data_IF_880481360228
#
_entry.id   IF_880481360228
#
_cell.length_a   1.000
_cell.length_b   1.000
_cell.length_c   1.000
_cell.angle_alpha   90.00
_cell.angle_beta   90.00
_cell.angle_gamma   90.00
#
_symmetry.space_group_name_H-M   'P 1'
#
loop_
_entity.id
_entity.type
_entity.pdbx_description
1 polymer ?
#
# COMPACT_ATOMS: atom_id res chain seq x y z
N UNK A 1 -76.63 -8.79 -37.68
CA UNK A 1 -76.00 -9.39 -36.67
C UNK A 1 -74.18 -9.46 -37.00
N UNK A 2 -73.59 -8.97 -36.61
CA UNK A 2 -72.08 -8.32 -36.97
C UNK A 2 -71.03 -8.09 -35.65
N UNK A 3 -70.41 -9.42 -35.00
CA UNK A 3 -69.67 -9.21 -34.50
C UNK A 3 -68.46 -8.42 -34.51
N UNK A 4 -68.05 -7.71 -33.33
CA UNK A 4 -67.35 -6.82 -33.75
C UNK A 4 -66.28 -7.12 -32.45
N UNK A 5 -65.45 -7.89 -32.59
CA UNK A 5 -64.34 -8.00 -32.58
C UNK A 5 -62.98 -7.30 -32.17
N UNK A 6 -63.32 -5.77 -30.50
CA UNK A 6 -62.33 -5.34 -30.13
C UNK A 6 -60.96 -6.00 -29.49
N UNK A 7 -60.14 -5.63 -30.67
CA UNK A 7 -58.56 -5.61 -30.11
C UNK A 7 -57.93 -5.14 -29.44
N UNK A 8 -57.61 -5.43 -28.26
CA UNK A 8 -56.92 -4.33 -26.73
C UNK A 8 -55.86 -5.29 -27.23
N UNK A 9 -54.83 -3.52 -27.35
CA UNK A 9 -53.41 -3.65 -27.24
C UNK A 9 -52.67 -3.78 -26.39
N UNK A 10 -51.40 -5.25 -25.97
CA UNK A 10 -51.59 -5.23 -24.68
C UNK A 10 -50.30 -4.25 -24.52
N UNK A 11 -51.11 -3.42 -23.43
CA UNK A 11 -50.32 -2.76 -22.51
C UNK A 11 -49.39 -3.14 -22.13
N UNK A 12 -47.74 -3.17 -22.39
CA UNK A 12 -46.49 -3.54 -21.64
C UNK A 12 -45.95 -2.17 -21.61
N UNK A 13 -46.08 -1.62 -20.54
CA UNK A 13 -45.28 -0.09 -20.08
C UNK A 13 -44.16 -1.05 -19.29
N UNK A 14 -43.72 -1.54 -19.57
CA UNK A 14 -41.79 -2.11 -19.04
C UNK A 14 -41.55 -0.45 -17.98
N UNK A 15 -41.50 -0.62 -17.44
CA UNK A 15 -41.42 0.31 -16.24
C UNK A 15 -39.82 0.48 -16.16
N UNK A 16 -39.04 0.66 -16.92
CA UNK A 16 -37.57 0.65 -16.43
C UNK A 16 -37.41 1.77 -15.61
N UNK A 17 -37.52 1.30 -14.30
CA UNK A 17 -36.61 1.72 -13.06
C UNK A 17 -35.44 2.39 -13.73
N UNK A 18 -35.21 3.83 -12.94
CA UNK A 18 -33.93 4.37 -13.27
C UNK A 18 -32.96 3.66 -12.59
N UNK A 19 -31.93 2.92 -13.33
CA UNK A 19 -30.99 2.03 -13.58
C UNK A 19 -29.99 2.66 -11.97
N UNK A 20 -29.86 2.10 -10.89
CA UNK A 20 -29.61 2.10 -9.44
C UNK A 20 -27.70 2.39 -9.53
N UNK A 21 -27.30 3.44 -9.10
CA UNK A 21 -25.84 4.03 -9.49
C UNK A 21 -25.04 2.83 -9.34
N UNK A 22 -24.46 2.11 -10.43
CA UNK A 22 -23.32 1.34 -9.75
C UNK A 22 -22.33 1.50 -9.00
N UNK A 23 -21.94 0.99 -7.41
CA UNK A 23 -20.77 1.34 -6.68
C UNK A 23 -19.36 0.88 -7.90
N UNK A 24 -18.86 2.58 -7.44
CA UNK A 24 -17.65 2.03 -8.09
C UNK A 24 -16.60 0.40 -8.40
N UNK A 25 -16.69 -0.01 -7.14
CA UNK A 25 -16.43 -1.59 -6.81
C UNK A 25 -17.15 -2.64 -8.38
N UNK A 26 -18.30 -2.29 -8.08
CA UNK A 26 -18.89 -3.33 -9.27
C UNK A 26 -18.82 -2.90 -10.56
N UNK A 27 -18.60 -1.33 -11.12
CA UNK A 27 -17.45 -1.15 -11.96
C UNK A 27 -16.56 -1.73 -12.55
N UNK A 28 -15.40 -1.47 -11.73
CA UNK A 28 -14.22 -2.07 -11.72
C UNK A 28 -14.01 -3.78 -12.08
N UNK A 29 -15.26 -4.37 -11.20
CA UNK A 29 -15.23 -5.96 -11.50
C UNK A 29 -15.96 -6.23 -12.60
N UNK A 30 -17.22 -5.70 -13.12
CA UNK A 30 -17.61 -5.54 -14.14
C UNK A 30 -16.69 -5.38 -15.82
N UNK A 31 -15.61 -4.33 -15.74
CA UNK A 31 -14.61 -4.28 -16.04
C UNK A 31 -13.46 -5.59 -16.61
N UNK A 32 -13.43 -6.00 -15.58
CA UNK A 32 -12.45 -7.11 -15.28
C UNK A 32 -12.66 -8.27 -16.06
N UNK A 33 -13.83 -8.31 -15.80
CA UNK A 33 -14.54 -9.75 -16.68
C UNK A 33 -15.17 -9.10 -18.18
N UNK A 34 -14.80 -7.77 -18.68
CA UNK A 34 -14.81 -7.76 -20.16
C UNK A 34 -13.76 -7.56 -20.48
N UNK A 35 -12.65 -6.99 -19.79
CA UNK A 35 -11.27 -6.94 -20.23
C UNK A 35 -10.57 -7.85 -19.34
N UNK A 36 -9.85 -8.75 -20.06
CA UNK A 36 -8.90 -9.78 -19.17
C UNK A 36 -7.38 -8.78 -19.32
N UNK A 37 -7.20 -8.95 -17.20
CA UNK A 37 -5.18 -8.61 -17.44
C UNK A 37 -4.59 -9.19 -18.35
N UNK A 38 -3.57 -8.64 -19.15
CA UNK A 38 -2.46 -9.22 -19.64
C UNK A 38 -1.53 -10.38 -18.94
N UNK A 39 -0.63 -10.44 -19.10
CA UNK A 39 -0.50 -11.90 -18.79
C UNK A 39 1.11 -11.56 -17.39
N UNK A 40 1.50 -9.96 -18.31
CA UNK A 40 3.18 -9.58 -17.47
C UNK A 40 2.23 -8.81 -16.14
N UNK A 41 1.37 -8.38 -15.75
CA UNK A 41 0.61 -8.27 -15.00
C UNK A 41 0.26 -8.90 -13.91
N UNK A 42 -0.25 -10.34 -13.78
CA UNK A 42 -0.13 -11.27 -13.20
C UNK A 42 0.85 -11.42 -12.25
N UNK A 43 0.44 -12.00 -10.50
CA UNK A 43 1.87 -12.41 -10.14
C UNK A 43 2.38 -13.99 -10.48
N UNK A 44 4.16 -13.86 -10.92
CA UNK A 44 4.73 -14.56 -11.28
C UNK A 44 3.86 -16.53 -10.45
N UNK A 45 3.80 -17.69 -11.14
CA UNK A 45 3.55 -18.83 -10.84
C UNK A 45 4.39 -19.38 -9.59
N UNK A 46 5.50 -19.22 -9.58
CA UNK A 46 6.48 -19.41 -8.51
C UNK A 46 5.62 -18.62 -6.84
N UNK A 47 5.29 -19.57 -5.88
CA UNK A 47 4.93 -19.43 -4.75
C UNK A 47 6.21 -18.01 -3.87
N UNK A 48 6.99 -18.05 -4.02
CA UNK A 48 8.08 -17.44 -3.14
C UNK A 48 7.98 -16.02 -3.78
N UNK A 49 7.85 -15.68 -5.11
CA UNK A 49 7.93 -14.86 -6.24
C UNK A 49 6.42 -14.09 -5.87
N UNK A 50 5.51 -15.16 -5.80
CA UNK A 50 4.56 -14.53 -5.45
C UNK A 50 4.09 -13.79 -4.59
N UNK A 51 4.77 -14.44 -3.45
CA UNK A 51 4.75 -13.76 -1.88
C UNK A 51 5.56 -12.38 -2.07
N UNK A 52 6.34 -12.69 -2.66
CA UNK A 52 7.15 -10.99 -3.38
C UNK A 52 6.09 -9.97 -3.54
N UNK A 53 5.92 -10.83 -5.25
CA UNK A 53 5.03 -9.16 -5.68
C UNK A 53 3.88 -9.19 -5.10
N UNK A 54 3.10 -9.55 -4.40
CA UNK A 54 2.04 -9.74 -3.65
C UNK A 54 2.42 -8.20 -2.24
N UNK A 55 3.66 -9.15 -1.58
CA UNK A 55 3.67 -7.63 -0.57
C UNK A 55 4.61 -6.23 -1.41
N UNK A 56 5.49 -6.41 -2.21
CA UNK A 56 5.94 -5.27 -3.06
C UNK A 56 4.28 -4.07 -3.56
N UNK A 57 3.30 -5.01 -4.28
CA UNK A 57 2.14 -4.28 -4.60
C UNK A 57 1.39 -3.94 -3.43
N UNK A 58 1.44 -4.30 -2.38
CA UNK A 58 0.98 -4.07 -1.26
C UNK A 58 1.57 -2.95 -0.36
N UNK A 59 2.71 -3.20 -0.55
CA UNK A 59 3.47 -2.02 0.07
C UNK A 59 3.16 -0.37 -0.96
N UNK A 60 3.62 -0.69 -2.51
CA UNK A 60 3.36 0.57 -3.42
C UNK A 60 2.08 0.63 -3.30
N UNK A 61 1.13 -0.08 -3.41
CA UNK A 61 -0.39 0.33 -3.35
C UNK A 61 -1.37 0.49 -2.73
N UNK A 62 -1.22 -0.59 -1.13
CA UNK A 62 -1.87 -0.81 -0.42
C UNK A 62 -3.08 -2.10 -0.82
N UNK A 63 -2.50 -2.72 -1.73
CA UNK A 63 -3.40 -3.96 -2.51
C UNK A 63 -2.57 -4.75 -2.73
N UNK A 64 -2.93 -6.20 -2.64
CA UNK A 64 -2.11 -7.82 -2.94
C UNK A 64 -2.44 -7.98 -4.28
N UNK A 65 -1.97 -7.07 -5.02
CA UNK A 65 -2.57 -7.31 -6.65
C UNK A 65 -2.68 -5.84 -7.69
N UNK A 66 -2.14 -5.71 -8.70
CA UNK A 66 -2.57 -5.01 -9.73
C UNK A 66 -3.58 -5.19 -10.19
N UNK A 67 -4.74 -5.49 -10.20
CA UNK A 67 -6.07 -5.25 -10.92
C UNK A 67 -6.91 -4.48 -10.96
N UNK A 68 -6.53 -3.80 -9.80
CA UNK A 68 -7.32 -2.36 -9.33
C UNK A 68 -6.72 -1.95 -9.87
N UNK A 69 -5.53 -1.03 -10.29
CA UNK A 69 -4.53 -0.06 -10.92
C UNK A 69 -4.85 -0.28 -12.63
N UNK A 70 -4.90 -1.43 -12.76
CA UNK A 70 -5.56 -2.26 -14.15
C UNK A 70 -6.74 -1.91 -14.56
N UNK A 71 -8.43 -1.96 -13.53
CA UNK A 71 -9.32 -1.49 -13.62
C UNK A 71 -9.17 0.00 -13.76
N UNK A 72 -8.54 1.14 -13.29
CA UNK A 72 -8.82 2.05 -13.47
C UNK A 72 -7.89 3.07 -14.16
N UNK A 73 -6.77 1.92 -14.98
CA UNK A 73 -6.44 2.68 -16.24
C UNK A 73 -7.74 2.67 -17.25
N UNK A 74 -8.22 1.17 -17.36
CA UNK A 74 -9.22 1.15 -18.09
C UNK A 74 -10.43 1.91 -18.32
N UNK A 75 -10.62 2.55 -16.88
CA UNK A 75 -12.11 3.38 -16.99
C UNK A 75 -11.81 4.10 -16.98
N UNK A 76 -10.27 5.04 -17.48
CA UNK A 76 -9.99 6.49 -17.75
C UNK A 76 -10.40 6.43 -19.10
N UNK A 77 -9.76 5.30 -19.58
CA UNK A 77 -10.03 4.97 -21.56
C UNK A 77 -11.20 5.11 -21.60
N UNK A 78 -12.37 4.85 -20.82
CA UNK A 78 -13.99 5.04 -21.21
C UNK A 78 -14.49 5.98 -21.14
N UNK A 79 -13.56 7.21 -20.08
CA UNK A 79 -13.55 8.82 -20.24
C UNK A 79 -14.25 8.93 -18.45
N UNK A 80 -14.00 8.37 -17.52
CA UNK A 80 -14.19 8.25 -16.34
C UNK A 80 -12.54 9.14 -15.84
N UNK A 81 -12.18 10.07 -16.12
CA UNK A 81 -10.67 10.62 -15.17
C UNK A 81 -10.66 10.59 -13.93
N UNK A 82 -12.11 10.99 -13.28
CA UNK A 82 -12.08 10.71 -11.72
C UNK A 82 -11.21 9.85 -10.79
N UNK A 83 -11.45 8.51 -11.44
CA UNK A 83 -11.06 7.37 -10.50
C UNK A 83 -9.34 7.48 -11.10
N UNK A 84 -8.81 8.05 -11.81
CA UNK A 84 -7.37 7.91 -12.09
C UNK A 84 -6.86 8.82 -11.38
N UNK A 85 -7.28 10.10 -11.22
CA UNK A 85 -7.04 11.29 -10.25
C UNK A 85 -7.21 10.72 -8.64
N UNK A 86 -8.54 10.11 -8.17
CA UNK A 86 -8.46 9.80 -6.90
C UNK A 86 -7.44 8.80 -6.91
N UNK A 87 -6.73 7.65 -7.26
CA UNK A 87 -5.86 6.67 -7.31
C UNK A 87 -4.42 7.08 -7.41
N UNK A 88 -4.08 8.51 -8.16
CA UNK A 88 -2.95 8.89 -8.09
C UNK A 88 -2.64 9.94 -6.95
N UNK A 89 -4.11 10.67 -6.25
CA UNK A 89 -3.93 11.45 -4.95
C UNK A 89 -3.39 10.74 -4.05
N UNK A 90 -4.18 8.95 -3.63
CA UNK A 90 -4.06 8.92 -2.38
C UNK A 90 -2.44 7.72 -2.29
N UNK A 91 -1.78 7.90 -3.81
CA UNK A 91 -0.69 7.09 -3.60
C UNK A 91 0.21 8.16 -3.37
N UNK A 92 -0.39 9.47 -4.00
CA UNK A 92 0.87 10.71 -3.75
C UNK A 92 1.05 11.33 -1.87
N UNK A 93 -0.67 11.26 -1.53
CA UNK A 93 -0.80 11.25 -0.25
C UNK A 93 -0.05 10.36 1.16
N UNK A 94 0.44 9.42 0.52
CA UNK A 94 0.96 8.02 1.32
C UNK A 94 2.04 8.46 1.14
N UNK A 95 2.80 8.62 -0.07
CA UNK A 95 3.90 9.35 -0.18
C UNK A 95 4.42 10.53 0.51
N UNK A 96 3.99 11.33 0.36
CA UNK A 96 4.11 12.58 1.32
C UNK A 96 3.99 12.37 2.35
N UNK A 97 2.92 11.77 3.28
CA UNK A 97 2.91 11.11 4.67
C UNK A 97 4.62 10.64 5.23
N UNK A 98 5.14 9.69 4.04
CA UNK A 98 6.17 8.65 4.45
C UNK A 98 7.38 9.69 4.42
N UNK A 99 7.58 10.82 3.51
CA UNK A 99 8.46 12.06 3.54
C UNK A 99 8.09 12.45 4.73
N UNK A 100 7.39 12.97 5.09
CA UNK A 100 7.28 13.96 6.33
C UNK A 100 7.77 13.32 7.56
N UNK A 101 7.83 11.28 8.21
CA UNK A 101 8.14 10.99 9.03
C UNK A 101 9.67 10.82 8.68
N UNK A 102 9.94 10.24 7.26
CA UNK A 102 11.46 10.49 6.94
C UNK A 102 12.30 11.15 7.36
N UNK A 103 11.64 12.81 7.15
CA UNK A 103 12.52 13.92 7.52
C UNK A 103 12.33 14.17 9.00
N UNK A 104 11.49 13.89 9.95
CA UNK A 104 11.25 13.86 11.04
C UNK A 104 12.91 12.47 11.99
N UNK A 105 12.31 11.73 11.46
CA UNK A 105 13.35 10.10 12.07
C UNK A 105 15.05 10.87 11.09
N UNK A 106 15.45 11.74 10.16
CA UNK A 106 16.30 12.47 9.79
C UNK A 106 17.05 13.44 10.78
N UNK A 107 16.44 14.71 10.98
CA UNK A 107 16.55 15.37 12.18
C UNK A 107 16.54 14.84 13.16
N UNK A 108 15.99 13.56 13.78
CA UNK A 108 16.18 12.96 15.15
C UNK A 108 18.03 12.24 14.82
N UNK A 109 18.21 11.53 14.22
CA UNK A 109 19.31 10.96 13.82
C UNK A 109 20.79 12.08 13.26
N UNK A 110 20.45 13.28 12.97
CA UNK A 110 21.36 14.22 12.74
C UNK A 110 21.44 14.47 14.03
N UNK A 111 20.23 14.90 14.94
CA UNK A 111 21.46 15.11 16.26
C UNK A 111 21.86 14.62 17.00
N UNK A 112 21.04 12.94 17.31
CA UNK A 112 22.41 11.79 17.64
C UNK A 112 24.13 12.09 17.06
N UNK A 113 23.82 12.38 15.93
CA UNK A 113 25.17 12.00 14.92
C UNK A 113 25.94 12.95 15.60
N UNK A 114 25.65 14.90 15.01
CA UNK A 114 26.39 15.74 15.45
C UNK A 114 26.74 16.67 17.28
N UNK A 115 25.40 15.91 17.74
CA UNK A 115 25.79 16.49 19.48
C UNK A 115 26.63 15.42 20.31
N UNK A 116 27.33 15.41 21.23
CA UNK A 116 27.53 14.90 22.46
C UNK A 116 26.21 14.25 23.57
N UNK A 117 26.20 13.44 23.91
CA UNK A 117 25.25 13.11 25.10
C UNK A 117 25.37 14.16 26.44
N UNK A 118 24.44 14.28 26.90
CA UNK A 118 24.40 15.76 27.98
C UNK A 118 25.20 14.97 28.95
N UNK A 119 24.52 13.35 29.72
CA UNK A 119 25.26 12.47 30.32
C UNK A 119 25.31 11.20 30.09
N UNK A 120 27.23 10.90 29.77
CA UNK A 120 27.80 9.69 29.23
C UNK A 120 27.03 8.39 30.12
N UNK A 121 26.58 8.50 31.54
CA UNK A 121 26.28 7.97 32.53
C UNK A 121 24.69 6.67 32.26
N UNK A 122 23.94 7.77 31.08
CA UNK A 122 22.54 7.60 31.11
C UNK A 122 22.65 7.11 29.71
N UNK A 123 23.00 7.92 28.41
CA UNK A 123 22.66 6.66 27.17
C UNK A 123 24.03 7.34 26.63
N UNK A 124 25.09 6.31 26.18
CA UNK A 124 26.14 6.83 25.24
C UNK A 124 26.51 6.01 24.27
N UNK A 125 25.62 6.91 23.25
CA UNK A 125 25.33 6.41 21.85
C UNK A 125 26.66 7.27 21.14
N UNK A 126 27.27 7.44 21.57
CA UNK A 126 28.53 7.89 20.76
C UNK A 126 29.57 6.67 20.95
N UNK A 127 29.53 5.53 21.49
CA UNK A 127 29.97 4.21 21.40
C UNK A 127 29.88 3.96 19.80
N UNK A 128 30.99 3.22 19.49
CA UNK A 128 31.08 2.74 17.78
C UNK A 128 29.54 2.28 17.07
N UNK A 129 29.57 1.04 17.90
CA UNK A 129 28.27 0.10 17.93
C UNK A 129 27.08 0.97 17.44
N UNK A 130 26.81 1.91 18.32
CA UNK A 130 25.48 2.71 18.38
C UNK A 130 25.56 4.08 17.18
N UNK A 131 26.74 4.13 17.01
CA UNK A 131 26.88 4.95 16.11
C UNK A 131 27.04 5.21 15.01
N UNK A 132 27.83 3.97 14.68
CA UNK A 132 27.20 2.74 13.24
C UNK A 132 26.14 3.09 12.47
N UNK A 133 25.27 1.89 13.45
CA UNK A 133 23.42 1.94 13.10
C UNK A 133 22.77 3.18 12.65
N UNK A 134 23.56 4.28 13.91
CA UNK A 134 22.25 5.77 13.14
C UNK A 134 23.15 6.49 12.05
N UNK A 135 24.37 6.52 11.50
CA UNK A 135 24.92 6.54 10.57
C UNK A 135 24.09 5.88 9.26
N UNK A 136 24.64 4.99 9.69
CA UNK A 136 23.39 3.74 8.60
C UNK A 136 22.21 4.74 8.24
N UNK A 137 20.96 4.31 9.52
CA UNK A 137 20.12 4.45 9.52
C UNK A 137 20.15 6.26 8.73
N UNK A 138 20.69 7.02 8.90
CA UNK A 138 20.90 8.29 8.37
C UNK A 138 20.97 8.47 6.60
N UNK A 139 21.91 7.29 6.15
CA UNK A 139 22.21 7.00 5.08
C UNK A 139 20.89 6.74 4.11
N UNK A 140 20.36 6.13 4.76
CA UNK A 140 18.66 5.30 4.34
C UNK A 140 17.76 6.23 4.58
N UNK A 141 17.30 6.96 5.13
CA UNK A 141 16.84 8.07 5.28
C UNK A 141 16.61 9.09 3.87
N UNK A 142 18.04 9.01 3.83
CA UNK A 142 18.14 10.72 3.04
C UNK A 142 18.17 9.87 1.62
N UNK A 143 18.37 8.45 1.53
CA UNK A 143 18.33 7.77 -0.12
C UNK A 143 16.75 7.19 -0.03
N UNK A 144 15.72 7.38 1.00
CA UNK A 144 14.64 6.97 0.98
C UNK A 144 13.90 8.46 0.62
N UNK A 145 14.05 9.53 1.07
CA UNK A 145 13.73 10.78 0.57
C UNK A 145 14.07 11.12 -0.57
N UNK A 146 15.15 10.80 -0.99
CA UNK A 146 15.41 11.06 -2.67
C UNK A 146 14.24 10.32 -3.50
N UNK A 147 14.86 9.25 -3.42
CA UNK A 147 13.63 8.02 -4.12
C UNK A 147 11.84 8.27 -4.12
N UNK A 148 11.51 8.82 -2.82
CA UNK A 148 10.35 9.07 -2.65
C UNK A 148 9.72 10.39 -3.43
N UNK A 149 10.74 11.63 -3.15
CA UNK A 149 10.83 12.80 -3.70
C UNK A 149 10.10 12.61 -5.55
N UNK A 150 11.09 11.74 -6.08
CA UNK A 150 11.41 11.61 -7.10
C UNK A 150 9.85 10.53 -7.95
N UNK A 151 9.78 9.57 -6.94
CA UNK A 151 8.74 9.07 -7.09
C UNK A 151 6.87 9.95 -6.79
N UNK A 152 6.89 10.50 -6.00
CA UNK A 152 6.05 11.62 -5.98
C UNK A 152 5.87 12.48 -6.89
N UNK A 153 6.69 12.71 -7.43
CA UNK A 153 6.88 13.85 -8.96
C UNK A 153 6.15 13.18 -10.06
N UNK A 154 7.03 11.77 -10.32
CA UNK A 154 6.63 10.80 -11.33
C UNK A 154 5.27 10.59 -11.52
N UNK A 155 4.44 10.22 -10.06
CA UNK A 155 3.30 9.93 -10.26
C UNK A 155 2.54 11.28 -10.62
N UNK A 156 2.77 12.51 -9.83
CA UNK A 156 1.75 12.70 -10.03
C UNK A 156 2.20 13.78 -11.33
N UNK A 157 3.31 13.47 -12.16
CA UNK A 157 2.55 13.58 -13.81
C UNK A 157 2.06 12.53 -14.84
N UNK A 158 2.09 11.13 -14.08
CA UNK A 158 1.62 10.33 -14.60
C UNK A 158 0.46 10.33 -15.35
N UNK A 159 0.12 10.32 -16.82
CA UNK A 159 -1.01 10.44 -17.15
C UNK A 159 -1.18 8.47 -17.58
N UNK A 160 -2.75 7.97 -17.64
CA UNK A 160 -2.78 6.29 -17.46
C UNK A 160 -2.32 5.92 -19.17
N UNK A 161 -2.51 6.79 -20.03
CA UNK A 161 -2.08 5.87 -21.05
C UNK A 161 -0.77 5.82 -21.34
N UNK A 162 0.65 6.47 -20.41
CA UNK A 162 1.57 6.50 -20.28
C UNK A 162 2.13 5.79 -19.40
N UNK A 163 1.11 5.72 -18.40
CA UNK A 163 1.68 4.45 -16.80
C UNK A 163 1.95 2.98 -17.60
N UNK A 164 0.56 2.91 -18.35
CA UNK A 164 0.10 1.46 -19.12
C UNK A 164 1.65 0.97 -20.12
N UNK A 165 1.84 2.26 -21.02
CA UNK A 165 2.67 1.81 -22.14
C UNK A 165 4.11 1.93 -21.70
N UNK A 166 4.40 2.90 -20.47
CA UNK A 166 5.88 3.06 -20.18
C UNK A 166 6.62 2.15 -18.96
N UNK A 167 5.15 2.25 -17.49
CA UNK A 167 5.58 1.61 -16.54
C UNK A 167 5.11 -0.07 -16.10
N UNK A 168 4.50 0.00 -17.61
CA UNK A 168 3.97 -1.16 -17.31
C UNK A 168 3.64 -2.09 -18.83
N UNK A 169 4.48 -1.62 -19.26
CA UNK A 169 4.84 -2.18 -20.61
C UNK A 169 4.94 -3.97 -20.71
N UNK A 170 6.40 -4.02 -19.86
CA UNK A 170 6.86 -5.03 -19.89
C UNK A 170 7.16 -5.87 -18.11
N UNK A 171 7.09 -7.01 -17.93
CA UNK A 171 7.34 -7.74 -16.62
C UNK A 171 8.31 -6.93 -15.86
N UNK A 172 9.34 -6.41 -16.32
CA UNK A 172 10.62 -6.20 -15.66
C UNK A 172 10.13 -4.17 -15.54
N UNK A 173 9.17 -3.94 -16.75
CA UNK A 173 8.96 -2.89 -15.80
C UNK A 173 8.32 -2.53 -14.43
N UNK A 174 7.19 -3.47 -15.08
CA UNK A 174 6.33 -3.62 -13.44
C UNK A 174 6.81 -4.09 -12.23
N UNK A 175 7.72 -4.83 -11.80
CA UNK A 175 8.67 -5.22 -10.86
C UNK A 175 9.93 -3.87 -10.46
N UNK A 176 10.22 -3.22 -11.61
CA UNK A 176 10.95 -2.34 -11.56
C UNK A 176 10.00 -1.33 -10.70
N UNK A 177 8.92 -0.48 -11.40
CA UNK A 177 8.02 0.39 -10.81
C UNK A 177 7.41 -0.11 -9.56
N UNK A 178 7.56 -1.18 -9.23
CA UNK A 178 7.14 -1.81 -7.75
C UNK A 178 8.29 -1.79 -6.52
N UNK A 179 9.34 -1.92 -7.20
CA UNK A 179 10.56 -1.95 -6.13
C UNK A 179 11.08 -0.34 -5.92
N UNK A 180 10.38 0.90 -7.31
CA UNK A 180 11.13 1.87 -6.87
C UNK A 180 9.98 2.39 -5.98
N UNK A 181 8.51 2.19 -6.34
CA UNK A 181 7.68 2.56 -5.46
C UNK A 181 7.50 2.23 -3.95
N UNK A 182 7.81 0.92 -3.68
CA UNK A 182 7.99 0.25 -2.52
C UNK A 182 9.39 0.38 -1.49
N UNK A 183 10.50 0.76 -2.22
CA UNK A 183 11.72 1.47 -1.24
C UNK A 183 11.70 2.45 -0.85
N UNK A 184 10.93 3.52 -0.41
CA UNK A 184 11.02 4.39 0.64
C UNK A 184 10.26 3.93 2.21
N UNK A 185 9.43 2.90 1.72
CA UNK A 185 8.76 2.26 2.98
C UNK A 185 9.86 1.22 3.44
N UNK A 186 10.63 0.28 2.87
CA UNK A 186 11.65 -0.21 3.33
C UNK A 186 12.98 0.69 3.90
N UNK A 187 13.27 1.70 3.26
CA UNK A 187 14.70 2.83 3.48
C UNK A 187 13.88 2.97 5.07
N UNK A 188 13.08 3.79 5.27
CA UNK A 188 12.26 4.43 6.12
C UNK A 188 12.09 3.24 7.61
N UNK A 189 11.79 2.14 7.03
CA UNK A 189 11.28 1.00 8.20
C UNK A 189 12.57 0.60 8.57
N UNK A 190 13.54 0.17 8.13
CA UNK A 190 15.03 -0.31 7.93
C UNK A 190 15.83 0.67 8.80
N UNK A 191 15.42 1.85 8.43
CA UNK A 191 16.46 3.04 9.56
C UNK A 191 16.08 3.50 10.67
N UNK A 192 14.50 2.98 10.65
CA UNK A 192 13.77 3.25 12.51
C UNK A 192 14.00 2.02 12.80
N UNK A 193 14.66 0.85 12.52
CA UNK A 193 15.24 -0.45 12.82
C UNK A 193 16.30 0.08 13.55
N UNK A 194 17.25 0.62 12.54
CA UNK A 194 18.62 0.74 13.02
C UNK A 194 18.65 1.75 14.28
N UNK A 195 17.52 2.84 13.97
CA UNK A 195 17.90 3.59 14.98
C UNK A 195 17.60 3.39 16.22
N UNK A 196 16.44 2.34 16.50
CA UNK A 196 15.63 1.97 17.61
C UNK A 196 16.74 0.81 18.02
N UNK A 197 17.94 -0.04 17.14
CA UNK A 197 19.05 -0.93 18.05
C UNK A 197 20.10 -0.16 18.35
N UNK A 198 20.37 1.32 17.85
CA UNK A 198 21.69 2.28 17.87
C UNK A 198 21.02 2.31 19.50
N UNK A 199 19.62 3.28 19.54
CA UNK A 199 19.19 3.57 20.72
C UNK A 199 19.56 2.15 21.86
N UNK A 200 19.05 1.29 21.59
CA UNK A 200 19.02 0.30 22.68
C UNK A 200 20.04 -0.33 22.66
N UNK A 201 21.48 -0.76 21.97
CA UNK A 201 22.58 -1.16 22.16
C UNK A 201 23.78 0.07 23.20
N UNK A 202 23.02 1.47 23.25
CA UNK A 202 23.50 2.10 23.92
C UNK A 202 22.86 2.51 25.08
N UNK A 203 21.70 2.24 25.25
CA UNK A 203 21.25 2.17 26.51
C UNK A 203 22.21 0.91 27.38
N UNK A 204 22.32 -0.56 26.85
CA UNK A 204 22.54 -1.58 27.14
C UNK A 204 23.96 -1.42 28.13
N UNK A 205 24.71 -0.77 27.19
CA UNK A 205 26.25 -0.26 27.56
C UNK A 205 26.08 1.01 28.99
N UNK A 206 24.95 0.78 29.44
CA UNK A 206 24.89 1.50 30.58
C UNK A 206 24.68 0.86 31.69
N UNK A 207 25.34 0.91 33.01
CA UNK A 207 25.41 0.03 34.47
C UNK A 207 24.20 0.19 35.03
N UNK A 208 22.99 1.03 34.43
CA UNK A 208 21.82 1.18 35.34
C UNK A 208 20.26 0.05 34.71
N UNK A 209 20.23 -0.48 35.58
CA UNK A 209 19.58 -2.00 35.18
C UNK A 209 17.61 -1.28 35.40
N UNK A 210 17.41 -0.25 35.86
CA UNK A 210 15.80 0.20 35.71
C UNK A 210 15.88 0.42 34.35
N UNK A 211 16.79 1.05 33.60
CA UNK A 211 16.76 1.70 31.99
C UNK A 211 17.27 0.49 31.23
N UNK A 212 17.51 -0.66 31.46
CA UNK A 212 18.14 -1.83 30.65
C UNK A 212 16.97 -2.38 30.30
N UNK A 213 16.21 -2.61 31.80
CA UNK A 213 15.00 -3.10 31.42
C UNK A 213 13.52 -2.86 30.95
N UNK A 214 14.00 -0.79 31.48
CA UNK A 214 12.67 -0.18 30.41
C UNK A 214 12.73 0.01 28.80
N UNK A 215 13.71 -0.06 28.62
CA UNK A 215 14.22 0.00 27.29
C UNK A 215 13.60 -1.31 25.92
N UNK A 216 13.49 -2.17 26.48
CA UNK A 216 12.74 -3.23 25.33
C UNK A 216 11.38 -2.96 25.92
N UNK A 217 10.89 -3.21 26.59
CA UNK A 217 9.13 -2.52 26.88
C UNK A 217 9.02 -1.73 26.02
N UNK A 218 9.92 -0.32 25.52
CA UNK A 218 9.35 0.40 24.87
C UNK A 218 9.09 0.39 23.13
N UNK A 219 10.13 -0.47 23.22
CA UNK A 219 10.86 -1.21 21.25
C UNK A 219 9.24 -2.02 21.28
N UNK A 220 9.05 -2.80 21.85
CA UNK A 220 7.86 -4.04 22.55
C UNK A 220 6.51 -3.27 22.13
N UNK A 221 6.42 -2.03 22.70
CA UNK A 221 4.91 -1.43 22.55
C UNK A 221 4.59 -1.11 21.07
N UNK A 222 5.37 -0.96 20.41
CA UNK A 222 5.21 -0.20 18.60
C UNK A 222 4.92 -1.54 18.19
N UNK A 223 6.14 -2.51 18.35
CA UNK A 223 5.44 -3.94 17.74
C UNK A 223 4.48 -4.56 17.68
N UNK A 224 3.78 -4.57 18.60
CA UNK A 224 2.93 -5.12 19.28
C UNK A 224 1.53 -4.50 19.11
N UNK A 225 1.69 -3.10 18.54
CA UNK A 225 1.04 -2.31 17.63
C UNK A 225 0.51 -2.81 16.49
N UNK A 226 1.69 -3.04 15.49
CA UNK A 226 1.90 -3.20 14.25
C UNK A 226 1.22 -4.72 14.28
N UNK A 227 1.48 -6.24 15.12
CA UNK A 227 1.07 -7.09 15.11
C UNK A 227 -0.58 -6.86 15.05
N UNK A 228 -1.06 -6.64 16.50
CA UNK A 228 -2.02 -6.13 16.24
C UNK A 228 -2.99 -5.79 14.85
N UNK A 229 -2.44 -4.74 14.54
CA UNK A 229 -2.96 -3.98 13.54
C UNK A 229 -3.15 -5.37 11.82
N UNK A 230 -2.04 -5.56 11.96
CA UNK A 230 -1.55 -7.21 10.66
C UNK A 230 -2.67 -8.38 10.93
N UNK A 231 -3.53 -8.21 12.26
CA UNK A 231 -3.91 -9.51 12.86
C UNK A 231 -5.26 -9.01 13.01
N UNK A 232 -5.92 -7.63 12.93
CA UNK A 232 -6.95 -7.15 12.44
C UNK A 232 -7.29 -7.33 11.28
N UNK A 233 -6.09 -7.06 10.53
CA UNK A 233 -6.83 -6.56 8.52
C UNK A 233 -6.40 -8.09 8.29
N UNK A 234 -5.88 -9.07 8.73
CA UNK A 234 -6.10 -10.65 8.48
C UNK A 234 -6.92 -11.39 8.60
N UNK A 235 -8.16 -10.98 9.62
CA UNK A 235 -9.10 -11.30 10.25
C UNK A 235 -10.35 -10.74 9.85
N UNK A 236 -9.97 -9.06 9.06
CA UNK A 236 -10.98 -8.86 8.54
C UNK A 236 -11.39 -9.55 7.05
N UNK A 237 -9.91 -9.36 6.02
CA UNK A 237 -9.93 -10.43 4.92
C UNK A 237 -10.21 -11.81 5.09
N UNK A 238 -10.25 -12.49 6.03
CA UNK A 238 -10.73 -13.64 5.65
C UNK A 238 -12.09 -13.90 6.10
N UNK A 239 -12.95 -12.63 6.87
CA UNK A 239 -14.54 -12.74 6.79
C UNK A 239 -15.07 -12.28 5.74
N UNK A 240 -14.37 -11.40 5.32
CA UNK A 240 -14.73 -11.00 3.36
C UNK A 240 -14.90 -12.10 2.67
N UNK A 241 -13.67 -12.99 2.46
CA UNK A 241 -13.66 -14.43 1.81
C UNK A 241 -14.58 -14.97 2.59
N UNK A 242 -15.30 -15.43 3.63
CA UNK A 242 -15.98 -16.22 4.18
C UNK A 242 -17.81 -15.48 3.21
N UNK A 243 -17.84 -14.40 3.24
CA UNK A 243 -19.31 -13.75 2.76
C UNK A 243 -19.36 -13.59 1.43
N UNK A 244 -18.10 -13.62 0.72
CA UNK A 244 -18.24 -14.45 -0.94
C UNK A 244 -18.44 -15.19 -0.85
N UNK A 245 -18.24 -16.43 0.03
CA UNK A 245 -18.33 -17.60 -0.68
C UNK A 245 -20.33 -18.51 -0.37
N UNK A 246 -20.50 -17.57 0.96
CA UNK A 246 -21.79 -17.45 1.21
C UNK A 246 -22.48 -17.51 0.48
N UNK A 247 -22.76 -16.05 -0.19
CA UNK A 247 -23.28 -15.15 -1.35
C UNK A 247 -23.49 -16.22 -2.51
N UNK A 248 -22.17 -17.02 -2.64
CA UNK A 248 -21.92 -18.00 -4.34
C UNK A 248 -22.65 -19.12 -3.87
N UNK A 249 -22.43 -19.58 -2.66
CA UNK A 249 -23.23 -20.72 -2.20
C UNK A 249 -25.03 -20.42 -2.37
N UNK A 250 -25.58 -19.75 -2.01
CA UNK A 250 -27.12 -18.85 -1.99
C UNK A 250 -27.10 -18.89 -3.06
N UNK A 251 -26.51 -18.12 -4.18
CA UNK A 251 -27.31 -18.17 -5.41
C UNK A 251 -27.08 -19.39 -5.90
N UNK A 252 -26.28 -19.99 -6.29
CA UNK A 252 -26.38 -21.39 -6.26
C UNK A 252 -27.65 -22.39 -6.01
N UNK A 253 -28.27 -22.07 -4.80
CA UNK A 253 -29.51 -22.73 -4.42
C UNK A 253 -31.01 -22.12 -5.20
N UNK A 254 -30.90 -20.88 -5.62
CA UNK A 254 -32.07 -20.82 -6.49
C UNK A 254 -32.32 -21.03 -7.95
N UNK A 255 -33.66 -22.38 -7.53
CA UNK A 255 -33.49 -22.83 -8.67
C UNK A 255 -34.34 -21.88 -10.31
#
# INVERSE_FOLDING_TARGET
>A
MADVAVSIPPCHTVQDSPPVPLTKLQRQEELLQRRSMPSHWRAPSNPVLKVCFQALSLIAFGQVGLEPIWATIKLEEEGDESIWEEGIRITCDRLNNMLLVASLLLATSAVFITTTPPRLNIVNYTLRGPYILMLGAFGLLIGGIIVASVAVLTTAKARPYWSEQVLYATRTNVWCTLIVLSYPFFAIGLAAIFLAFGILTAIWSVEDSGLQAAAPLLLFFPLLVALLFVYVNATAKARSRLRKNSQETAERMLP
#
